data_IF_559487388811
#
_entry.id   IF_559487388811
#
_cell.length_a   1.000
_cell.length_b   1.000
_cell.length_c   1.000
_cell.angle_alpha   90.00
_cell.angle_beta   90.00
_cell.angle_gamma   90.00
#
_symmetry.space_group_name_H-M   'P 1'
#
loop_
_entity.id
_entity.type
_entity.pdbx_description
1 polymer ?
#
# COMPACT_ATOMS: atom_id res chain seq x y z
N UNK A 1 31.56 -15.56 16.16
CA UNK A 1 30.15 -15.45 15.39
C UNK A 1 29.81 -14.13 15.53
N UNK A 2 29.53 -13.90 14.24
CA UNK A 2 29.30 -12.59 13.23
C UNK A 2 27.96 -12.35 13.37
N UNK A 3 27.34 -11.80 14.43
CA UNK A 3 25.94 -11.46 14.47
C UNK A 3 25.33 -10.84 13.59
N UNK A 4 24.57 -11.62 12.15
CA UNK A 4 24.50 -10.69 10.95
C UNK A 4 22.95 -9.58 11.51
N UNK A 5 23.26 -8.59 10.81
CA UNK A 5 22.99 -7.16 11.02
C UNK A 5 21.31 -8.36 10.82
N UNK A 6 20.25 -8.05 12.03
CA UNK A 6 18.96 -8.26 12.51
C UNK A 6 18.37 -7.24 10.91
N UNK A 7 18.63 -7.46 9.74
CA UNK A 7 17.89 -6.44 8.81
C UNK A 7 15.79 -6.40 9.32
N UNK A 8 15.82 -5.12 10.22
CA UNK A 8 14.72 -4.10 10.74
C UNK A 8 13.84 -4.34 9.26
N UNK A 9 12.39 -4.79 9.60
CA UNK A 9 11.42 -4.55 8.66
C UNK A 9 11.18 -2.76 7.68
N UNK A 10 11.28 -3.18 6.52
CA UNK A 10 11.40 -1.90 5.88
C UNK A 10 10.73 -1.59 5.15
N UNK A 11 9.25 -0.74 5.41
CA UNK A 11 8.04 -0.17 4.94
C UNK A 11 8.38 0.59 3.71
N UNK A 12 8.18 0.57 2.71
CA UNK A 12 8.19 1.67 1.35
C UNK A 12 6.30 1.93 1.21
N UNK A 13 6.11 3.22 0.96
CA UNK A 13 4.63 3.57 0.02
C UNK A 13 4.99 3.22 -1.07
N UNK A 14 3.75 3.14 -1.58
CA UNK A 14 3.42 3.31 -3.13
C UNK A 14 2.34 4.16 -3.50
N UNK A 15 2.32 4.53 -4.61
CA UNK A 15 0.53 5.10 -5.11
C UNK A 15 0.45 4.09 -6.44
N UNK A 16 -0.22 3.01 -5.74
CA UNK A 16 -0.71 2.50 -7.64
C UNK A 16 -2.15 3.02 -8.39
N UNK A 17 -1.69 3.65 -9.37
CA UNK A 17 -2.90 4.54 -9.70
C UNK A 17 -3.31 5.62 -8.13
N UNK A 18 -4.29 5.62 -8.11
CA UNK A 18 -5.33 6.24 -6.81
C UNK A 18 -4.76 5.75 -5.30
N UNK A 19 -4.55 4.16 -5.50
CA UNK A 19 -4.73 3.52 -4.11
C UNK A 19 -3.38 3.61 -3.83
N UNK A 20 -3.21 4.24 -2.17
CA UNK A 20 -2.34 3.89 -1.75
C UNK A 20 -1.68 2.41 -1.49
N UNK A 21 -0.67 1.86 -1.28
CA UNK A 21 -0.36 0.79 -0.98
C UNK A 21 0.88 0.92 0.22
N UNK A 22 0.98 0.06 1.05
CA UNK A 22 2.31 -0.36 2.02
C UNK A 22 2.95 -1.68 1.94
N UNK A 23 4.44 -1.51 1.14
CA UNK A 23 5.09 -2.87 1.14
C UNK A 23 6.07 -2.50 2.03
N UNK A 24 6.03 -3.81 3.15
CA UNK A 24 6.96 -4.54 3.97
C UNK A 24 7.63 -5.31 3.46
N UNK A 25 8.90 -5.26 3.81
CA UNK A 25 10.10 -6.40 3.21
C UNK A 25 9.97 -6.58 5.23
N UNK A 26 10.47 -8.12 5.12
CA UNK A 26 10.26 -8.18 6.89
C UNK A 26 11.61 -8.93 7.01
N UNK A 27 11.91 -9.27 8.33
CA UNK A 27 13.67 -9.65 8.71
C UNK A 27 13.82 -11.28 8.20
N UNK A 28 12.85 -11.61 7.45
CA UNK A 28 12.86 -13.21 7.16
C UNK A 28 13.42 -13.01 5.41
N UNK A 29 13.15 -11.94 4.86
CA UNK A 29 13.03 -12.04 3.32
C UNK A 29 11.79 -12.17 2.75
N UNK A 30 10.87 -12.19 3.63
CA UNK A 30 8.89 -12.20 3.25
C UNK A 30 8.73 -10.93 2.86
N UNK A 31 7.76 -10.88 1.93
CA UNK A 31 6.88 -9.52 1.73
C UNK A 31 5.69 -9.15 1.64
N UNK A 32 5.10 -8.49 2.85
CA UNK A 32 3.60 -8.39 2.84
C UNK A 32 3.46 -6.61 2.23
N UNK A 33 2.13 -7.38 1.43
CA UNK A 33 1.88 -5.81 0.56
C UNK A 33 0.38 -5.37 1.27
N UNK A 34 -0.26 -4.48 1.47
CA UNK A 34 -0.99 -3.62 1.51
C UNK A 34 -1.69 -2.76 1.16
N UNK A 35 -2.92 -2.72 0.31
CA UNK A 35 -3.38 -1.66 -0.44
C UNK A 35 -4.97 -1.28 0.63
N UNK A 36 -5.23 -0.08 0.61
CA UNK A 36 -6.07 0.64 0.94
C UNK A 36 -7.35 0.28 0.49
N UNK A 37 -8.18 -0.32 0.81
CA UNK A 37 -9.45 -0.86 -0.08
C UNK A 37 -10.88 0.67 0.91
N UNK A 38 -11.08 1.49 0.19
CA UNK A 38 -12.39 2.59 0.64
C UNK A 38 -13.52 1.70 0.49
N UNK A 39 -14.00 0.96 -0.02
CA UNK A 39 -14.85 0.31 -0.12
C UNK A 39 -14.88 -0.61 1.44
N UNK A 40 -14.03 -0.83 1.41
CA UNK A 40 -13.77 -2.30 2.81
C UNK A 40 -13.29 -1.36 4.45
N UNK A 41 -13.17 0.12 3.51
CA UNK A 41 -12.45 1.17 5.15
C UNK A 41 -11.63 0.93 5.89
N UNK A 42 -10.43 -0.25 4.60
CA UNK A 42 -9.48 -0.30 5.50
C UNK A 42 -8.10 -0.86 4.69
N UNK A 43 -6.96 -1.72 4.74
CA UNK A 43 -6.34 -2.31 4.42
C UNK A 43 -6.05 -3.82 3.90
N UNK A 44 -6.19 -4.35 3.09
CA UNK A 44 -6.00 -5.51 2.46
C UNK A 44 -4.74 -5.98 2.05
N UNK A 45 -4.93 -7.33 1.91
CA UNK A 45 -3.62 -8.28 1.49
C UNK A 45 -4.21 -9.25 0.46
N UNK A 46 -5.15 -8.48 -0.50
CA UNK A 46 -5.42 -9.62 -1.24
C UNK A 46 -5.21 -9.70 -2.68
N UNK A 47 -4.58 -10.58 -3.55
CA UNK A 47 -4.04 -10.81 -4.72
C UNK A 47 -4.62 -10.01 -6.13
N UNK A 48 -5.83 -10.48 -5.90
CA UNK A 48 -7.32 -10.40 -6.76
C UNK A 48 -7.25 -8.73 -6.82
N UNK A 49 -7.83 -7.33 -5.37
CA UNK A 49 -7.54 -6.77 -5.57
C UNK A 49 -6.38 -5.95 -5.76
N UNK A 50 -4.87 -6.30 -6.02
CA UNK A 50 -4.19 -5.77 -6.26
C UNK A 50 -4.14 -6.16 -7.52
N UNK A 51 -4.51 -6.97 -8.51
CA UNK A 51 -4.80 -7.35 -10.06
C UNK A 51 -5.56 -6.11 -10.44
N UNK A 52 -6.91 -5.63 -9.79
CA UNK A 52 -7.80 -5.14 -10.14
C UNK A 52 -7.30 -3.36 -10.22
N UNK A 53 -6.58 -3.29 -9.19
CA UNK A 53 -5.89 -1.82 -8.75
C UNK A 53 -5.32 -1.55 -10.23
N UNK A 54 -3.91 -2.52 -10.72
CA UNK A 54 -3.33 -2.42 -11.49
C UNK A 54 -3.58 -1.94 -12.58
N UNK A 55 -4.93 -3.08 -13.07
CA UNK A 55 -5.46 -3.22 -14.26
C UNK A 55 -6.04 -1.93 -15.14
N UNK A 56 -6.77 -0.91 -13.64
CA UNK A 56 -7.74 0.20 -14.21
C UNK A 56 -6.75 1.20 -14.25
N UNK A 57 -5.82 1.48 -13.70
CA UNK A 57 -4.85 2.67 -13.83
C UNK A 57 -3.61 2.72 -14.42
N UNK A 58 -3.61 1.22 -15.87
CA UNK A 58 -2.66 1.51 -16.50
C UNK A 58 -1.05 1.51 -16.12
N UNK A 59 -0.75 0.68 -14.77
CA UNK A 59 0.38 0.47 -14.39
C UNK A 59 1.04 1.48 -13.97
N UNK A 60 1.07 2.76 -13.79
CA UNK A 60 1.98 4.14 -12.48
C UNK A 60 2.22 3.87 -11.03
N UNK A 61 2.98 2.69 -11.10
CA UNK A 61 3.28 2.67 -9.50
C UNK A 61 4.47 3.95 -9.42
N UNK A 62 4.08 4.97 -8.32
CA UNK A 62 5.00 5.52 -7.91
C UNK A 62 4.83 5.60 -6.90
N UNK A 63 6.72 5.92 -6.41
CA UNK A 63 7.18 5.64 -4.97
C UNK A 63 6.85 6.43 -4.35
N UNK A 64 6.36 6.78 -2.75
CA UNK A 64 6.14 8.12 -2.65
C UNK A 64 6.52 8.14 -1.15
N UNK A 65 6.22 8.88 -0.30
CA UNK A 65 6.90 9.06 1.16
C UNK A 65 5.76 9.05 2.26
N UNK A 66 5.98 8.67 3.38
CA UNK A 66 4.76 8.44 4.50
C UNK A 66 3.96 9.47 4.47
N UNK A 67 4.21 10.68 4.66
CA UNK A 67 3.19 11.91 4.52
C UNK A 67 1.97 11.86 3.63
N UNK A 68 2.72 11.90 1.59
CA UNK A 68 1.49 11.67 1.16
C UNK A 68 0.90 10.10 0.51
N UNK A 69 1.28 9.36 1.35
CA UNK A 69 0.63 8.13 1.67
C UNK A 69 -0.23 8.43 2.69
N UNK A 70 -0.71 8.84 3.84
CA UNK A 70 -1.31 9.19 4.41
C UNK A 70 -2.11 10.45 3.74
N UNK A 71 -2.25 11.42 2.92
CA UNK A 71 -3.08 12.06 2.46
C UNK A 71 -3.71 11.48 1.44
N UNK A 72 -2.93 10.07 0.35
CA UNK A 72 -3.79 9.83 -0.20
C UNK A 72 -5.02 8.86 0.21
N UNK A 73 -4.46 8.34 1.74
CA UNK A 73 -5.59 7.56 2.04
C UNK A 73 -7.03 8.32 2.68
N UNK A 74 -6.38 10.03 3.55
CA UNK A 74 -7.81 10.49 3.63
C UNK A 74 -8.65 10.85 2.22
N UNK A 75 -7.64 11.68 1.20
CA UNK A 75 -8.69 11.50 -0.10
C UNK A 75 -9.72 10.59 -0.64
N UNK A 76 -8.76 9.39 -0.49
CA UNK A 76 -9.38 8.25 -0.84
C UNK A 76 -10.97 7.90 0.07
N UNK A 77 -10.57 7.68 1.43
CA UNK A 77 -11.35 7.46 2.58
C UNK A 77 -12.66 8.52 2.20
N UNK A 78 -12.25 9.83 2.05
CA UNK A 78 -13.20 11.23 1.73
C UNK A 78 -14.26 10.66 0.49
N UNK A 79 -13.68 10.50 -0.04
CA UNK A 79 -14.46 10.26 -1.55
C UNK A 79 -15.51 9.15 -1.68
N UNK A 80 -15.17 8.28 -1.06
CA UNK A 80 -15.97 7.28 -0.90
C UNK A 80 -17.12 7.25 0.30
N UNK A 81 -16.85 8.08 1.22
CA UNK A 81 -17.76 8.64 2.41
C UNK A 81 -18.53 9.55 1.99
N UNK A 82 -18.80 9.83 0.89
CA UNK A 82 -19.47 10.91 0.49
C UNK A 82 -21.19 10.28 0.11
N UNK A 83 -22.35 10.40 0.65
CA UNK A 83 -23.40 9.56 0.91
C UNK A 83 -23.93 10.27 -0.57
N UNK A 84 -24.59 9.28 -1.35
CA UNK A 84 -25.27 9.72 -2.61
C UNK A 84 -26.49 10.60 -2.32
#
# INVERSE_FOLDING_TARGET
MTQKPQQQPQTQFYLVGKVPVEWTEESDGSVTVRAFNPLLGGFVTDARYYGAVQFEDMGRVQRIDRAAFEQAVRELQAAYSVPA
#
